data_IF_586367001667
#
_entry.id   IF_586367001667
#
_cell.length_a   1.000
_cell.length_b   1.000
_cell.length_c   1.000
_cell.angle_alpha   90.00
_cell.angle_beta   90.00
_cell.angle_gamma   90.00
#
_symmetry.space_group_name_H-M   'P 1'
#
loop_
_entity.id
_entity.type
_entity.pdbx_description
1 polymer ?
#
# COMPACT_ATOMS: atom_id res chain seq x y z
N UNK A 1 -8.08 -69.38 -22.85
CA UNK A 1 -7.27 -68.65 -22.46
C UNK A 1 -7.85 -67.33 -21.99
N UNK A 2 -8.52 -67.27 -20.94
CA UNK A 2 -9.08 -65.62 -20.99
C UNK A 2 -8.18 -64.88 -20.34
N UNK A 3 -7.86 -63.84 -20.64
CA UNK A 3 -6.89 -62.74 -19.75
C UNK A 3 -8.05 -61.59 -19.40
N UNK A 4 -7.80 -61.78 -18.00
CA UNK A 4 -8.82 -61.05 -17.24
C UNK A 4 -7.58 -59.37 -16.86
N UNK A 5 -7.89 -58.23 -17.49
CA UNK A 5 -7.54 -57.05 -17.39
C UNK A 5 -8.36 -56.50 -15.69
N UNK A 6 -7.32 -55.93 -15.08
CA UNK A 6 -7.70 -55.78 -13.43
C UNK A 6 -7.37 -54.40 -13.70
N UNK A 7 -8.24 -53.16 -14.01
CA UNK A 7 -8.53 -52.02 -14.07
C UNK A 7 -7.95 -51.28 -12.51
N UNK A 8 -7.29 -51.28 -12.18
CA UNK A 8 -6.99 -50.59 -10.88
C UNK A 8 -7.10 -48.89 -11.23
N UNK A 9 -8.36 -48.70 -10.13
CA UNK A 9 -9.11 -47.13 -10.16
C UNK A 9 -8.20 -46.08 -9.14
N UNK A 10 -7.44 -45.55 -9.64
CA UNK A 10 -6.40 -44.49 -8.76
C UNK A 10 -7.49 -43.34 -8.31
N UNK A 11 -7.85 -43.20 -7.42
CA UNK A 11 -8.70 -42.27 -6.95
C UNK A 11 -8.02 -41.23 -6.52
N UNK A 12 -7.55 -39.60 -7.43
CA UNK A 12 -6.89 -38.80 -6.94
C UNK A 12 -7.51 -38.13 -6.30
N UNK A 13 -7.12 -38.05 -4.93
CA UNK A 13 -7.71 -37.48 -3.42
C UNK A 13 -7.14 -36.50 -4.05
N UNK A 14 -7.92 -34.64 -4.19
CA UNK A 14 -7.23 -33.37 -4.47
C UNK A 14 -7.60 -33.09 -3.13
N UNK A 15 -6.28 -33.58 -2.70
CA UNK A 15 -5.99 -32.32 -1.16
C UNK A 15 -6.24 -31.06 -1.18
N UNK A 16 -7.16 -30.50 -1.04
CA UNK A 16 -6.93 -29.22 -1.07
C UNK A 16 -6.65 -28.39 -0.19
N UNK A 17 -5.15 -28.47 0.03
CA UNK A 17 -4.46 -27.67 1.18
C UNK A 17 -4.72 -26.15 1.59
N UNK A 18 -5.72 -25.68 2.05
CA UNK A 18 -6.60 -24.90 2.86
C UNK A 18 -4.95 -24.09 3.24
N UNK A 19 -3.88 -23.09 2.74
CA UNK A 19 -2.87 -22.62 3.06
C UNK A 19 -3.61 -21.29 4.15
N UNK A 20 -3.63 -22.03 5.25
CA UNK A 20 -3.56 -20.97 6.35
C UNK A 20 -2.12 -19.93 5.65
N UNK A 21 -2.61 -18.25 5.87
CA UNK A 21 -1.77 -17.25 6.21
C UNK A 21 -0.62 -17.63 6.67
N UNK A 22 0.29 -18.20 6.03
CA UNK A 22 1.75 -18.78 6.62
C UNK A 22 2.44 -16.93 7.38
N UNK A 23 3.36 -17.33 8.55
CA UNK A 23 3.96 -16.56 9.48
C UNK A 23 5.47 -16.94 8.90
N UNK A 24 5.98 -16.32 7.95
CA UNK A 24 7.66 -16.44 7.74
C UNK A 24 8.00 -16.01 8.70
N UNK A 25 9.46 -16.32 9.15
CA UNK A 25 10.51 -15.04 9.95
C UNK A 25 11.66 -15.30 9.08
N UNK A 26 11.55 -14.06 8.23
CA UNK A 26 13.21 -13.96 7.99
C UNK A 26 14.43 -13.85 8.62
N UNK A 27 15.24 -15.06 8.65
CA UNK A 27 16.55 -15.18 9.72
C UNK A 27 17.42 -13.66 9.83
N UNK A 28 17.62 -13.04 8.57
CA UNK A 28 18.34 -12.05 7.99
C UNK A 28 18.71 -10.49 9.27
N UNK A 29 17.32 -10.67 10.06
CA UNK A 29 17.31 -9.15 10.88
C UNK A 29 16.18 -9.50 11.90
N UNK A 30 15.93 -10.39 12.35
CA UNK A 30 14.52 -11.26 13.81
C UNK A 30 13.45 -10.01 13.03
N UNK A 31 13.13 -10.08 12.06
CA UNK A 31 11.47 -9.61 11.27
C UNK A 31 10.68 -10.82 11.04
N UNK A 32 9.76 -10.60 10.96
CA UNK A 32 8.63 -10.98 10.86
C UNK A 32 8.06 -10.49 9.51
N UNK A 33 7.66 -11.84 8.69
CA UNK A 33 6.80 -11.17 7.32
C UNK A 33 5.75 -12.18 7.49
N UNK A 34 4.57 -10.78 7.21
CA UNK A 34 3.27 -11.83 7.81
C UNK A 34 2.03 -11.65 6.18
N UNK A 35 1.91 -12.41 5.24
CA UNK A 35 1.17 -12.17 4.02
C UNK A 35 -0.15 -12.46 4.14
N UNK A 36 -1.01 -11.47 3.92
CA UNK A 36 -2.41 -10.65 4.60
C UNK A 36 -3.26 -11.43 3.09
N UNK A 37 -4.37 -12.17 2.97
CA UNK A 37 -5.07 -12.31 1.89
C UNK A 37 -6.02 -11.08 1.80
N UNK A 38 -6.43 -10.60 0.98
CA UNK A 38 -6.82 -9.19 0.50
C UNK A 38 -7.93 -9.72 -0.68
N UNK A 39 -9.23 -9.15 -1.24
CA UNK A 39 -9.88 -9.12 -2.27
C UNK A 39 -9.18 -7.87 -3.03
N UNK A 40 -9.73 -7.71 -4.39
CA UNK A 40 -8.97 -6.17 -4.61
C UNK A 40 -9.47 -4.92 -4.45
N UNK A 41 -8.41 -4.42 -4.40
CA UNK A 41 -8.98 -3.00 -4.39
C UNK A 41 -7.99 -1.68 -5.11
N UNK A 42 -8.35 -0.60 -5.27
CA UNK A 42 -7.51 0.49 -5.57
C UNK A 42 -7.71 1.28 -5.14
N UNK A 43 -7.74 2.06 -4.01
CA UNK A 43 -7.24 2.81 -2.81
C UNK A 43 -6.97 2.13 -1.65
N UNK A 44 -5.83 2.94 -1.24
CA UNK A 44 -5.04 2.48 0.22
C UNK A 44 -5.22 3.40 0.82
N UNK A 45 -5.90 3.26 2.53
CA UNK A 45 -5.59 4.07 3.71
C UNK A 45 -5.14 3.48 4.69
N UNK A 46 -3.93 4.42 5.07
CA UNK A 46 -3.14 4.38 5.99
C UNK A 46 -3.47 5.38 7.27
N UNK A 47 -4.05 4.66 8.51
CA UNK A 47 -4.24 5.50 9.92
C UNK A 47 -3.04 4.70 10.57
N UNK A 48 -2.27 6.16 11.34
CA UNK A 48 -1.07 6.03 11.95
C UNK A 48 0.11 6.41 11.80
N UNK A 49 0.97 5.58 12.07
CA UNK A 49 2.69 5.87 11.82
C UNK A 49 3.16 4.40 11.14
N UNK A 50 2.57 3.77 10.17
CA UNK A 50 2.20 2.71 9.21
C UNK A 50 2.87 3.54 8.10
N UNK A 51 3.92 3.12 7.38
CA UNK A 51 4.71 3.37 6.01
C UNK A 51 4.14 2.02 4.89
N UNK A 52 3.65 2.74 4.14
CA UNK A 52 3.09 1.84 2.92
C UNK A 52 4.30 1.94 1.93
N UNK A 53 4.59 0.55 1.48
CA UNK A 53 5.54 0.50 0.00
C UNK A 53 5.13 -0.19 -0.90
N UNK A 54 4.61 0.56 -1.60
CA UNK A 54 3.82 0.00 -2.74
C UNK A 54 4.09 -0.15 -4.24
N UNK A 55 4.11 -0.98 -5.06
CA UNK A 55 4.46 -1.26 -6.33
C UNK A 55 3.00 -1.70 -7.39
N UNK A 56 2.77 -0.97 -8.87
CA UNK A 56 1.71 -1.77 -9.16
C UNK A 56 1.95 -3.17 -9.97
N UNK A 57 1.43 -3.70 -9.57
CA UNK A 57 1.90 -5.55 -10.19
C UNK A 57 0.23 -6.15 -10.71
N UNK A 58 0.33 -7.18 -10.92
CA UNK A 58 -0.71 -7.96 -11.48
C UNK A 58 -1.84 -8.68 -10.80
N UNK A 59 -1.28 -8.74 -9.74
CA UNK A 59 -2.03 -9.33 -8.87
C UNK A 59 -2.05 -8.38 -7.45
N UNK A 60 -3.06 -8.32 -6.25
CA UNK A 60 -3.81 -7.55 -4.94
C UNK A 60 -2.43 -8.78 -4.34
N UNK A 61 -1.65 -8.01 -3.32
CA UNK A 61 -0.46 -8.68 -2.94
C UNK A 61 -0.73 -7.75 -1.19
N UNK A 62 -0.48 -8.25 -0.08
CA UNK A 62 -0.22 -6.93 1.00
C UNK A 62 0.74 -8.30 2.01
N UNK A 63 2.15 -7.71 2.50
CA UNK A 63 2.79 -7.86 3.45
C UNK A 63 3.12 -7.29 4.52
N UNK A 64 3.15 -7.62 5.74
CA UNK A 64 3.66 -6.80 6.52
C UNK A 64 4.91 -7.41 7.15
N UNK A 65 5.59 -6.17 7.56
CA UNK A 65 6.98 -6.57 7.79
C UNK A 65 7.54 -5.95 8.82
N UNK A 66 7.84 -6.43 10.06
CA UNK A 66 8.54 -5.75 11.00
C UNK A 66 8.71 -6.98 12.22
N UNK A 67 8.58 -6.61 13.36
CA UNK A 67 9.44 -6.92 14.85
C UNK A 67 7.76 -7.72 14.76
N UNK A 68 7.67 -9.10 15.74
CA UNK A 68 5.76 -9.99 15.70
C UNK A 68 4.82 -9.82 16.29
N UNK A 69 5.73 -8.51 17.30
CA UNK A 69 4.41 -8.24 18.26
C UNK A 69 3.95 -6.55 17.70
N UNK A 70 4.96 -6.30 16.36
CA UNK A 70 3.98 -4.95 15.46
C UNK A 70 3.45 -5.34 14.99
N UNK A 71 3.86 -6.23 14.11
CA UNK A 71 2.94 -7.11 12.97
C UNK A 71 1.89 -7.91 13.07
N UNK A 72 2.05 -8.40 14.56
CA UNK A 72 0.49 -8.63 15.24
C UNK A 72 -0.74 -7.47 15.46
N UNK A 73 0.24 -6.28 15.86
CA UNK A 73 -0.49 -5.18 16.42
C UNK A 73 -1.49 -4.71 14.92
N UNK A 74 -0.69 -4.80 13.59
CA UNK A 74 -1.82 -4.19 12.30
C UNK A 74 -2.50 -4.84 11.86
N UNK A 75 -3.22 -4.14 11.75
CA UNK A 75 -5.34 -4.57 10.91
C UNK A 75 -4.88 -4.46 9.25
N UNK A 76 -5.02 -5.00 8.78
CA UNK A 76 -5.31 -4.76 7.32
C UNK A 76 -6.30 -5.64 6.60
N UNK A 77 -7.94 -4.69 5.94
CA UNK A 77 -8.89 -5.30 5.71
C UNK A 77 -9.07 -4.26 4.43
N UNK A 78 -10.02 -5.30 3.13
CA UNK A 78 -10.60 -4.48 2.46
C UNK A 78 -12.35 -3.71 2.54
N UNK A 79 -12.66 -2.55 2.33
CA UNK A 79 -14.12 -2.45 2.58
C UNK A 79 -14.19 -1.58 1.40
N UNK A 80 -15.09 -1.89 0.67
CA UNK A 80 -15.44 -1.62 -1.00
C UNK A 80 -14.35 -2.16 -1.60
N UNK A 81 -13.42 -0.96 -1.99
CA UNK A 81 -12.52 -0.72 -3.02
C UNK A 81 -11.55 -0.20 -2.23
N UNK A 82 -10.89 0.03 -0.71
CA UNK A 82 -10.19 0.45 -0.22
C UNK A 82 -9.65 -0.38 0.55
N UNK A 83 -8.19 -1.16 0.75
CA UNK A 83 -7.46 -0.85 1.71
C UNK A 83 -7.22 -0.10 2.32
N UNK A 84 -7.87 -0.95 3.93
CA UNK A 84 -7.57 0.07 5.28
C UNK A 84 -6.52 -0.78 6.04
N UNK A 85 -5.55 0.07 6.46
CA UNK A 85 -4.06 -0.29 7.37
C UNK A 85 -4.25 0.66 8.13
N UNK A 86 -4.09 -0.25 9.58
CA UNK A 86 -4.29 0.39 10.84
C UNK A 86 -4.06 -0.36 12.14
N UNK A 87 -3.56 0.24 12.92
CA UNK A 87 -3.31 -0.65 14.42
C UNK A 87 -4.84 -1.22 14.88
N UNK A 88 -4.74 -2.07 15.81
CA UNK A 88 -6.15 -2.43 16.28
C UNK A 88 -6.20 -1.89 17.76
N UNK A 89 -7.61 -1.38 17.88
CA UNK A 89 -7.85 -0.53 18.96
C UNK A 89 -7.91 -1.37 19.98
N UNK A 90 -7.39 -2.34 20.36
CA UNK A 90 -6.99 -2.82 21.65
C UNK A 90 -5.23 -2.87 22.01
N UNK A 91 -4.81 -2.52 20.58
CA UNK A 91 -3.02 -1.94 20.98
C UNK A 91 -2.42 -0.74 21.72
N UNK A 92 -3.56 -0.57 22.52
CA UNK A 92 -3.10 0.78 23.58
C UNK A 92 -1.93 1.07 23.51
N UNK A 93 -1.31 2.13 23.03
CA UNK A 93 -0.49 2.86 23.60
C UNK A 93 0.82 1.76 23.95
N UNK A 94 1.04 1.30 22.95
CA UNK A 94 2.59 0.66 22.74
C UNK A 94 3.99 2.00 22.50
N UNK A 95 4.37 2.21 23.50
CA UNK A 95 5.84 3.16 23.71
C UNK A 95 5.93 2.32 22.04
N UNK A 96 6.26 2.87 20.70
CA UNK A 96 6.44 2.21 19.67
C UNK A 96 8.34 2.89 19.74
N UNK A 97 9.40 2.28 20.62
CA UNK A 97 10.83 3.59 20.32
C UNK A 97 11.22 3.41 19.29
N UNK A 98 11.30 4.67 18.91
CA UNK A 98 11.82 5.51 17.55
C UNK A 98 12.88 4.40 17.25
N UNK A 99 12.64 3.39 16.02
CA UNK A 99 13.37 3.05 15.26
C UNK A 99 12.67 1.48 15.19
N UNK A 100 11.55 1.14 15.31
CA UNK A 100 10.76 -0.48 15.08
C UNK A 100 9.68 -0.13 13.67
N UNK A 101 10.23 0.33 13.06
CA UNK A 101 9.03 0.79 11.61
C UNK A 101 8.86 -0.67 11.06
N UNK A 102 7.57 -0.67 11.36
CA UNK A 102 6.46 -1.71 10.37
C UNK A 102 6.51 -1.11 9.22
N UNK A 103 6.88 -2.02 7.98
CA UNK A 103 6.46 -1.67 7.00
C UNK A 103 5.34 -2.48 5.89
N UNK A 104 4.56 -2.24 5.71
CA UNK A 104 3.25 -2.66 4.92
C UNK A 104 3.54 -2.58 3.29
N UNK A 105 3.95 -3.78 2.23
CA UNK A 105 4.29 -3.74 1.50
C UNK A 105 2.81 -4.34 0.45
N UNK A 106 2.64 -3.02 -0.50
CA UNK A 106 1.30 -3.58 -1.32
C UNK A 106 1.49 -3.71 -2.70
N UNK A 107 0.63 -4.30 -3.22
CA UNK A 107 0.70 -4.50 -4.78
C UNK A 107 -0.83 -4.72 -4.94
N UNK A 108 -0.90 -4.27 -6.40
CA UNK A 108 -2.36 -3.97 -6.76
C UNK A 108 -2.29 -3.56 -8.18
N UNK A 109 -3.08 -4.35 -9.23
CA UNK A 109 -3.20 -3.98 -10.62
C UNK A 109 -3.66 -2.07 -10.71
N UNK A 110 -4.15 -1.32 -10.27
CA UNK A 110 -4.71 -0.41 -10.43
C UNK A 110 -4.64 0.22 -8.85
N UNK A 111 -4.04 1.82 -9.20
CA UNK A 111 -4.13 2.60 -7.98
C UNK A 111 -4.83 3.85 -8.30
N UNK A 112 -5.84 4.25 -7.49
CA UNK A 112 -6.60 5.31 -8.19
C UNK A 112 -6.51 6.45 -6.86
N UNK A 113 -6.06 5.99 -5.86
CA UNK A 113 -6.10 6.73 -4.68
C UNK A 113 -5.04 6.29 -3.38
N UNK A 114 -4.61 7.12 -2.61
CA UNK A 114 -3.94 6.95 -1.45
C UNK A 114 -4.30 7.89 -0.13
N UNK A 115 -4.16 7.75 0.51
CA UNK A 115 -4.84 8.50 2.14
C UNK A 115 -3.81 8.29 2.89
N UNK A 116 -3.37 9.17 3.39
CA UNK A 116 -2.56 8.68 4.96
C UNK A 116 -2.90 9.56 5.77
N UNK A 117 -3.25 9.58 7.26
CA UNK A 117 -3.70 9.89 8.40
C UNK A 117 -3.16 9.88 9.31
N UNK A 118 -1.76 10.52 9.81
CA UNK A 118 -1.10 10.68 10.58
C UNK A 118 0.36 10.93 10.18
N UNK A 119 1.42 9.96 10.58
CA UNK A 119 2.91 10.50 10.58
C UNK A 119 3.49 9.40 10.03
N UNK A 120 2.96 8.13 9.33
CA UNK A 120 3.11 7.29 8.36
C UNK A 120 3.20 7.54 6.96
N UNK A 121 4.53 7.07 6.23
CA UNK A 121 4.80 7.40 5.11
C UNK A 121 4.02 6.30 3.93
N UNK A 122 4.03 6.51 2.59
CA UNK A 122 3.99 6.34 1.28
C UNK A 122 5.10 6.38 0.35
N UNK A 123 5.24 5.20 -0.19
CA UNK A 123 6.71 5.23 -0.95
C UNK A 123 5.99 4.40 -2.27
N UNK A 124 6.36 4.86 -3.71
CA UNK A 124 6.48 4.13 -4.71
C UNK A 124 7.08 3.40 -5.33
N UNK A 125 7.66 2.49 -5.83
CA UNK A 125 8.47 1.56 -6.13
C UNK A 125 8.31 1.38 -7.85
N UNK A 126 9.00 2.44 -8.59
CA UNK A 126 8.26 2.44 -9.95
C UNK A 126 7.27 3.32 -10.16
N UNK A 127 6.82 2.67 -11.46
CA UNK A 127 5.83 3.66 -12.07
C UNK A 127 4.52 3.14 -11.34
N UNK A 128 3.60 4.08 -11.21
CA UNK A 128 1.81 4.49 -11.01
C UNK A 128 1.46 4.73 -12.26
N UNK A 129 0.66 3.67 -12.94
CA UNK A 129 -0.15 4.23 -14.44
C UNK A 129 -1.86 3.72 -14.33
N UNK A 130 -2.50 5.03 -13.93
CA UNK A 130 -3.79 4.90 -13.74
C UNK A 130 -4.47 5.80 -14.53
N UNK A 131 -6.05 6.06 -14.70
CA UNK A 131 -6.77 7.21 -15.02
C UNK A 131 -6.86 8.35 -14.40
N UNK A 132 -6.81 8.05 -13.08
CA UNK A 132 -6.84 9.22 -12.12
C UNK A 132 -6.24 8.39 -10.74
N UNK A 133 -5.24 9.23 -10.28
CA UNK A 133 -4.77 9.21 -8.84
C UNK A 133 -4.84 10.49 -7.99
N UNK A 134 -5.05 10.14 -6.55
CA UNK A 134 -5.65 11.21 -5.86
C UNK A 134 -4.97 10.74 -4.53
N UNK A 135 -3.96 11.96 -4.00
CA UNK A 135 -3.30 11.80 -3.13
C UNK A 135 -3.52 12.88 -1.41
N UNK A 136 -4.05 11.93 -0.70
CA UNK A 136 -4.41 12.64 0.35
C UNK A 136 -3.77 12.65 1.73
N UNK A 137 -3.10 13.61 2.18
CA UNK A 137 -2.49 13.62 3.46
C UNK A 137 -3.00 14.53 4.61
N UNK A 138 -3.22 13.90 5.53
CA UNK A 138 -3.50 14.58 6.89
C UNK A 138 -2.74 14.37 7.67
N UNK A 139 -1.71 14.93 8.32
CA UNK A 139 -0.92 15.05 9.37
C UNK A 139 0.63 14.99 8.74
N UNK A 140 1.55 14.16 9.20
CA UNK A 140 2.54 14.67 9.28
C UNK A 140 3.41 13.52 8.13
N UNK A 141 2.67 12.68 7.49
CA UNK A 141 3.31 11.82 6.40
C UNK A 141 4.03 12.37 5.22
N UNK A 142 5.01 11.52 5.05
CA UNK A 142 5.50 11.95 3.38
C UNK A 142 4.65 11.28 2.14
N UNK A 143 4.83 11.51 0.78
CA UNK A 143 4.52 10.75 -0.40
C UNK A 143 5.41 11.09 -1.15
N UNK A 144 6.24 9.72 -1.55
CA UNK A 144 6.94 9.62 -2.44
C UNK A 144 7.13 8.88 -3.24
N UNK A 145 6.90 9.15 -4.78
CA UNK A 145 5.90 8.70 -5.60
C UNK A 145 7.78 9.02 -7.06
N UNK A 146 8.02 7.87 -7.69
CA UNK A 146 9.06 7.66 -8.36
C UNK A 146 8.43 7.87 -10.10
N UNK A 147 7.21 7.50 -10.36
CA UNK A 147 6.99 7.65 -11.78
C UNK A 147 5.27 7.67 -11.96
N UNK A 148 4.45 8.83 -12.04
CA UNK A 148 3.47 8.91 -12.24
C UNK A 148 3.01 9.07 -13.71
N UNK A 149 2.13 8.48 -14.13
CA UNK A 149 1.39 8.64 -15.49
C UNK A 149 -0.11 8.67 -15.53
N UNK A 150 -1.38 9.55 -15.75
CA UNK A 150 -2.09 9.79 -15.64
C UNK A 150 -3.44 10.45 -16.28
N UNK A 151 -4.42 10.54 -16.76
CA UNK A 151 -4.85 11.47 -16.59
C UNK A 151 -5.32 12.60 -15.94
N UNK A 152 -5.65 12.61 -14.93
CA UNK A 152 -5.95 13.37 -13.39
C UNK A 152 -5.20 13.36 -12.05
N UNK A 153 -4.56 13.84 -11.87
CA UNK A 153 -3.35 13.97 -10.49
C UNK A 153 -3.87 14.86 -9.94
N UNK A 154 -4.09 14.66 -8.38
CA UNK A 154 -4.65 15.66 -7.56
C UNK A 154 -4.05 15.39 -6.11
N UNK A 155 -3.63 16.05 -5.74
CA UNK A 155 -2.74 16.54 -4.34
C UNK A 155 -3.32 17.27 -3.30
N UNK A 156 -3.92 16.63 -2.12
CA UNK A 156 -4.45 17.34 -1.12
C UNK A 156 -3.57 16.83 0.33
N UNK A 157 -3.15 18.26 0.48
CA UNK A 157 -2.18 18.08 1.44
C UNK A 157 -2.45 18.90 2.79
N UNK A 158 -2.74 18.37 3.75
CA UNK A 158 -3.35 19.10 5.21
C UNK A 158 -2.36 18.70 6.09
N UNK A 159 -1.30 19.40 6.23
CA UNK A 159 -0.26 19.73 7.99
C UNK A 159 1.17 20.29 7.37
N UNK A 160 1.96 19.04 7.36
CA UNK A 160 3.62 19.13 7.48
C UNK A 160 4.15 18.70 6.99
N UNK A 161 3.32 17.42 6.18
CA UNK A 161 4.06 16.38 5.60
C UNK A 161 4.49 16.93 4.20
N UNK A 162 5.38 16.32 3.52
CA UNK A 162 5.12 16.77 1.76
C UNK A 162 5.04 15.67 1.14
N UNK A 163 5.42 16.11 -0.32
CA UNK A 163 4.53 15.59 -1.45
C UNK A 163 5.96 15.26 -2.47
N UNK A 164 6.12 14.37 -2.72
CA UNK A 164 7.47 14.11 -3.97
C UNK A 164 7.03 13.57 -5.18
N UNK A 165 7.67 13.75 -6.03
CA UNK A 165 7.12 13.06 -7.32
C UNK A 165 7.82 13.36 -8.17
N UNK A 166 8.83 12.14 -8.82
CA UNK A 166 10.21 12.50 -9.64
C UNK A 166 9.83 13.01 -10.88
N UNK A 167 9.01 11.86 -11.04
CA UNK A 167 8.16 12.22 -12.68
C UNK A 167 6.61 12.15 -12.72
N UNK A 168 6.11 13.16 -13.36
CA UNK A 168 5.00 13.57 -13.46
C UNK A 168 4.41 13.58 -14.81
N UNK A 169 3.22 12.71 -15.58
CA UNK A 169 2.80 12.93 -16.77
C UNK A 169 1.36 12.46 -16.63
N UNK A 170 0.63 13.83 -17.05
CA UNK A 170 -0.83 13.63 -16.73
C UNK A 170 -1.60 15.16 -17.79
N UNK A 171 -2.90 14.86 -18.03
CA UNK A 171 -3.36 15.68 -18.72
C UNK A 171 -3.70 17.19 -17.44
N UNK A 172 -4.30 16.62 -16.04
CA UNK A 172 -4.84 17.86 -15.83
C UNK A 172 -4.01 17.86 -14.44
N UNK A 173 -3.49 18.18 -13.75
CA UNK A 173 -2.85 18.55 -12.44
C UNK A 173 -3.66 19.57 -11.16
N UNK A 174 -4.16 19.14 -9.75
CA UNK A 174 -4.57 19.79 -9.08
C UNK A 174 -4.35 19.77 -7.73
N UNK A 175 -3.70 20.64 -7.72
CA UNK A 175 -2.61 21.05 -6.00
C UNK A 175 -3.53 21.42 -5.07
N UNK A 176 -3.88 21.55 -3.58
CA UNK A 176 -4.28 22.20 -2.65
C UNK A 176 -3.51 21.58 -1.54
N UNK A 177 -2.91 22.59 -1.35
CA UNK A 177 -1.69 22.47 0.26
C UNK A 177 -2.72 23.36 1.42
N UNK A 178 -2.75 22.93 2.31
CA UNK A 178 -2.81 23.44 3.48
C UNK A 178 -1.96 23.27 4.98
N UNK A 179 -0.66 23.92 5.02
CA UNK A 179 -0.42 23.98 6.28
C UNK A 179 1.32 24.38 6.19
N UNK A 180 2.05 23.81 6.48
CA UNK A 180 3.40 23.81 6.26
C UNK A 180 4.74 22.91 5.62
N UNK A 181 3.66 21.85 4.74
CA UNK A 181 4.22 20.95 4.16
C UNK A 181 4.96 21.61 2.45
N UNK A 182 5.68 20.90 2.14
CA UNK A 182 5.93 20.89 0.67
C UNK A 182 5.71 20.07 -0.65
N UNK A 183 4.94 20.24 -1.82
CA UNK A 183 4.67 19.97 -2.78
C UNK A 183 5.79 20.00 -3.95
N UNK A 184 6.57 19.14 -4.34
CA UNK A 184 7.61 18.86 -5.53
C UNK A 184 7.73 17.83 -6.51
N UNK A 185 7.46 18.62 -7.67
CA UNK A 185 7.33 17.59 -8.54
C UNK A 185 8.69 18.17 -9.60
N UNK A 186 9.71 17.24 -9.58
CA UNK A 186 11.03 17.57 -9.99
C UNK A 186 11.24 17.74 -11.62
N UNK A 187 10.47 16.62 -12.25
CA UNK A 187 10.37 16.86 -13.91
C UNK A 187 8.41 16.70 -14.01
N UNK A 188 7.93 17.70 -14.72
CA UNK A 188 6.93 17.35 -15.61
C UNK A 188 6.60 17.47 -16.91
N UNK A 189 5.46 16.84 -17.31
CA UNK A 189 5.04 16.79 -18.57
C UNK A 189 3.03 16.86 -18.12
N UNK A 190 2.56 17.91 -17.46
CA UNK A 190 1.34 18.68 -17.39
C UNK A 190 0.62 19.54 -18.24
N UNK A 191 -0.41 18.76 -18.73
CA UNK A 191 -1.18 20.24 -19.76
C UNK A 191 -1.64 21.43 -19.14
N UNK A 192 -2.24 20.54 -18.12
CA UNK A 192 -3.42 21.81 -16.77
C UNK A 192 -2.68 21.51 -15.73
N UNK A 193 -2.25 22.52 -14.67
CA UNK A 193 -2.07 23.04 -13.55
C UNK A 193 -2.95 24.02 -13.16
N UNK A 194 -3.60 23.65 -11.70
CA UNK A 194 -4.35 24.07 -11.19
C UNK A 194 -3.75 24.03 -9.06
N UNK A 195 -3.47 25.22 -9.02
CA UNK A 195 -2.79 25.20 -7.66
C UNK A 195 -3.48 26.22 -6.27
N UNK A 196 -3.88 25.65 -5.53
CA UNK A 196 -4.36 26.65 -4.12
C UNK A 196 -4.00 26.33 -3.40
N UNK A 197 -3.16 27.37 -2.59
CA UNK A 197 -2.19 27.40 -1.45
C UNK A 197 -3.10 28.02 -0.37
N UNK A 198 -2.95 26.96 0.99
CA UNK A 198 -3.68 28.46 2.34
C UNK A 198 -2.25 27.83 3.05
N UNK A 199 -1.83 29.22 3.77
CA UNK A 199 -0.97 29.14 5.16
C UNK A 199 -1.52 29.48 6.29
#
# INVERSE_FOLDING_TARGET
MKRIIIMALVALMTCTAMQAAGKHVDATEGNTVSQRRVPNFTRIESVGSIDIVYTQGNRPSVKVVGKAKEVDCVTTYVRGNILRVGYNSGSRMFNFSSGDDVKVYVTSPDLVGVTLRGSGDFESKGKIDSDNLTVEIVGSGDADMKYVICDNFTVNLRGSGDVEVDYLRCGTSNIWLRGSGDIEIKQDRVKDTNIRLYG
#
